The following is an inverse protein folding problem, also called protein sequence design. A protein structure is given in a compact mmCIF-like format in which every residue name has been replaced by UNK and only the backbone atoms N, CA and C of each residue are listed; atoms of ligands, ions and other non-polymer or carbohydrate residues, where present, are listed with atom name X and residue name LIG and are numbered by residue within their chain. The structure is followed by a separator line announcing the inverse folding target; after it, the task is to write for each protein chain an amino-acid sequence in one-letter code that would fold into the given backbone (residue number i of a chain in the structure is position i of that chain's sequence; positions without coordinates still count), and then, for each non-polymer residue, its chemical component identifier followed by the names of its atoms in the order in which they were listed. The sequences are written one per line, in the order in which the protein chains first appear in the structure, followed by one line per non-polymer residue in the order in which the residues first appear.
data_IF_541747998553
#
_entry.id   IF_541747998553
#
_cell.length_a   1.000
_cell.length_b   1.000
_cell.length_c   1.000
_cell.angle_alpha   90.00
_cell.angle_beta   90.00
_cell.angle_gamma   90.00
#
_symmetry.space_group_name_H-M   'P 1'
#
loop_
_entity.id
_entity.type
_entity.pdbx_description
1 polymer ?
#
# COMPACT_ATOMS: atom_id res chain seq x y z
N UNK A 1 4.64 -11.14 50.87
CA UNK A 1 4.32 -9.45 51.56
C UNK A 1 3.69 -9.42 50.49
N UNK A 2 2.52 -8.64 50.93
CA UNK A 2 1.43 -7.82 49.74
C UNK A 2 1.79 -6.38 49.33
N UNK A 3 1.68 -6.07 47.96
CA UNK A 3 1.40 -4.66 47.68
C UNK A 3 0.62 -4.41 46.11
N UNK A 4 -0.23 -4.50 46.24
CA UNK A 4 -1.14 -4.56 45.20
C UNK A 4 -1.67 -2.79 46.23
N UNK A 5 -1.74 -2.32 44.74
CA UNK A 5 -3.09 -0.78 44.74
C UNK A 5 -2.86 -0.26 43.52
N UNK A 6 -3.95 -0.44 42.32
CA UNK A 6 -5.27 -0.49 42.54
C UNK A 6 -5.81 0.74 42.54
N UNK A 7 -6.02 1.45 41.01
CA UNK A 7 -7.41 2.18 40.36
C UNK A 7 -7.36 1.72 39.28
N UNK A 8 -8.51 0.46 38.87
CA UNK A 8 -9.68 1.04 38.71
C UNK A 8 -9.95 1.12 37.11
N UNK A 9 -10.12 0.14 36.37
CA UNK A 9 -11.03 -0.55 35.82
C UNK A 9 -12.46 0.10 35.11
N UNK A 10 -12.40 0.05 33.68
CA UNK A 10 -13.66 0.57 33.43
C UNK A 10 -14.02 -0.28 31.95
N UNK A 11 -14.53 -1.45 31.76
CA UNK A 11 -15.59 -1.84 30.68
C UNK A 11 -14.58 -2.96 29.45
N UNK A 12 -13.64 -4.08 30.01
CA UNK A 12 -13.78 -5.27 28.94
C UNK A 12 -15.14 -5.93 29.19
N UNK A 13 -16.41 -5.92 28.94
CA UNK A 13 -17.48 -6.62 28.88
C UNK A 13 -18.84 -5.18 28.45
N UNK A 14 -18.41 -5.43 26.85
CA UNK A 14 -20.02 -4.66 26.42
C UNK A 14 -20.37 -5.61 24.99
N UNK A 15 -18.86 -6.40 24.30
CA UNK A 15 -18.88 -7.05 22.95
C UNK A 15 -19.05 -8.77 23.15
N UNK A 16 -19.31 -9.19 24.22
CA UNK A 16 -19.59 -10.26 24.41
C UNK A 16 -21.11 -11.16 24.48
N UNK A 17 -21.91 -10.09 25.10
CA UNK A 17 -23.35 -10.31 25.37
C UNK A 17 -24.16 -9.19 24.10
N UNK A 18 -23.92 -9.90 22.95
CA UNK A 18 -24.97 -9.06 21.92
C UNK A 18 -25.04 -10.39 20.76
N UNK A 19 -24.57 -11.78 21.43
CA UNK A 19 -24.91 -12.83 20.73
C UNK A 19 -25.11 -14.15 21.09
N UNK A 20 -26.79 -14.18 22.25
CA UNK A 20 -27.08 -15.14 22.17
C UNK A 20 -28.11 -14.60 23.78
N UNK A 21 -29.40 -13.81 23.27
CA UNK A 21 -30.82 -14.27 23.72
C UNK A 21 -31.64 -13.70 22.61
N UNK A 22 -32.43 -13.84 21.63
CA UNK A 22 -33.22 -13.15 21.17
C UNK A 22 -33.85 -14.73 20.18
N UNK A 23 -34.82 -15.18 20.20
CA UNK A 23 -35.58 -15.49 19.30
C UNK A 23 -35.17 -17.22 18.08
N UNK A 24 -35.39 -18.07 19.29
CA UNK A 24 -35.95 -19.53 18.88
C UNK A 24 -37.78 -18.84 19.54
N UNK A 25 -38.31 -19.18 18.48
CA UNK A 25 -39.92 -19.47 18.59
C UNK A 25 -40.34 -18.56 16.88
N UNK A 26 -40.23 -18.76 16.00
CA UNK A 26 -42.02 -18.63 15.45
C UNK A 26 -41.77 -19.72 14.17
N UNK A 27 -42.36 -21.17 14.36
CA UNK A 27 -43.01 -21.64 12.77
C UNK A 27 -44.76 -21.20 12.85
N UNK A 28 -45.02 -21.62 11.46
CA UNK A 28 -45.44 -21.77 10.52
C UNK A 28 -46.69 -20.90 10.66
N UNK A 29 -47.20 -20.98 9.07
CA UNK A 29 -48.62 -20.63 8.22
C UNK A 29 -48.48 -19.09 7.85
N UNK A 30 -48.42 -18.71 6.05
CA UNK A 30 -49.08 -19.92 5.28
C UNK A 30 -49.01 -19.83 3.72
N UNK A 31 -48.69 -20.83 2.83
CA UNK A 31 -49.42 -20.74 1.99
C UNK A 31 -49.13 -19.95 0.46
N UNK A 32 -49.14 -19.54 -0.99
CA UNK A 32 -49.62 -19.78 -1.75
C UNK A 32 -49.43 -18.34 -3.03
N UNK A 33 -48.76 -18.82 -3.88
CA UNK A 33 -48.61 -18.28 -4.79
C UNK A 33 -49.50 -16.78 -5.57
N UNK A 34 -48.37 -16.12 -6.24
CA UNK A 34 -48.82 -15.81 -7.63
C UNK A 34 -47.84 -15.00 -8.31
N UNK A 35 -47.87 -15.49 -9.96
CA UNK A 35 -46.99 -14.75 -10.63
C UNK A 35 -47.00 -13.07 -11.06
N UNK A 36 -46.27 -12.51 -11.72
CA UNK A 36 -46.31 -11.66 -12.83
C UNK A 36 -46.74 -10.13 -12.25
N UNK A 37 -45.69 -9.64 -12.43
CA UNK A 37 -45.58 -7.84 -13.45
C UNK A 37 -44.24 -7.27 -13.16
N UNK A 38 -44.11 -7.15 -14.46
CA UNK A 38 -42.79 -6.25 -14.63
C UNK A 38 -43.13 -5.07 -14.17
N UNK A 39 -41.83 -4.38 -13.60
CA UNK A 39 -41.93 -2.54 -13.52
C UNK A 39 -40.21 -2.73 -13.53
N UNK A 40 -40.07 -1.88 -14.63
CA UNK A 40 -38.85 -1.34 -14.85
C UNK A 40 -38.51 -0.07 -14.32
N UNK A 41 -37.96 -0.54 -13.30
CA UNK A 41 -37.38 0.75 -12.29
C UNK A 41 -35.72 1.50 -13.14
N UNK A 42 -35.73 2.33 -13.03
CA UNK A 42 -34.27 3.16 -14.06
C UNK A 42 -33.36 2.69 -12.84
N UNK A 43 -31.65 2.15 -13.72
CA UNK A 43 -30.86 1.94 -12.43
C UNK A 43 -30.30 3.71 -12.37
N UNK A 44 -30.98 4.02 -10.79
CA UNK A 44 -30.38 4.87 -9.69
C UNK A 44 -28.74 4.54 -9.94
N UNK A 45 -28.01 5.39 -10.08
CA UNK A 45 -26.53 5.28 -9.84
C UNK A 45 -26.68 4.88 -8.22
N UNK A 46 -26.17 3.22 -8.09
CA UNK A 46 -25.40 3.18 -6.97
C UNK A 46 -24.38 3.77 -6.26
N UNK A 47 -24.36 5.31 -5.80
CA UNK A 47 -23.01 5.67 -5.12
C UNK A 47 -23.19 4.94 -4.17
N UNK A 48 -22.80 3.67 -3.72
CA UNK A 48 -22.15 2.87 -2.95
C UNK A 48 -20.52 3.17 -2.60
N UNK A 49 -20.14 4.51 -1.97
CA UNK A 49 -19.08 4.83 -1.82
C UNK A 49 -18.57 3.48 -0.56
N UNK A 50 -18.53 3.01 -0.59
CA UNK A 50 -18.17 1.34 0.24
C UNK A 50 -16.41 1.10 -0.01
N UNK A 51 -15.89 2.37 0.52
CA UNK A 51 -14.01 2.11 1.00
C UNK A 51 -13.94 1.45 1.08
N UNK A 52 -13.61 0.49 0.18
CA UNK A 52 -12.50 -1.25 0.99
C UNK A 52 -11.64 -0.91 2.21
N UNK A 53 -11.63 -0.72 3.13
CA UNK A 53 -10.53 -1.14 3.98
C UNK A 53 -9.40 -2.24 3.30
N UNK A 54 -8.11 -1.89 2.61
CA UNK A 54 -7.23 -2.29 1.96
C UNK A 54 -5.70 -1.93 1.77
N UNK A 55 -5.19 -2.73 1.17
CA UNK A 55 -4.01 -2.21 0.75
C UNK A 55 -3.98 -1.81 -0.19
N UNK A 56 -2.81 -0.74 -1.08
CA UNK A 56 -2.41 -0.30 -2.71
C UNK A 56 -2.53 -1.81 -3.21
N UNK A 57 -1.85 -2.55 -2.95
CA UNK A 57 -2.25 -3.77 -3.51
C UNK A 57 -3.16 -4.03 -4.16
N UNK A 58 -4.39 -4.55 -3.18
CA UNK A 58 -5.54 -5.02 -3.08
C UNK A 58 -6.33 -3.87 -4.46
N UNK A 59 -6.29 -2.52 -4.13
CA UNK A 59 -6.65 -1.71 -4.99
C UNK A 59 -6.27 -2.14 -6.67
N UNK A 60 -4.65 -2.22 -6.74
CA UNK A 60 -4.05 -2.50 -8.47
C UNK A 60 -4.73 -3.60 -8.22
N UNK A 61 -5.16 -4.72 -7.91
CA UNK A 61 -5.38 -6.40 -7.84
C UNK A 61 -6.86 -6.56 -8.71
N UNK A 62 -7.97 -5.01 -8.27
CA UNK A 62 -8.90 -4.62 -8.47
C UNK A 62 -9.69 -4.94 -9.89
N UNK A 63 -8.34 -4.32 -10.84
CA UNK A 63 -7.84 -4.25 -12.23
C UNK A 63 -9.30 -2.32 -12.74
N UNK A 64 -9.95 -2.16 -11.64
CA UNK A 64 -10.20 -1.26 -12.29
C UNK A 64 -10.01 0.06 -12.33
N UNK A 65 -10.43 0.93 -13.35
CA UNK A 65 -10.18 2.34 -12.99
C UNK A 65 -10.48 3.11 -12.86
N UNK A 66 -9.29 3.76 -11.61
CA UNK A 66 -9.95 4.42 -10.35
C UNK A 66 -9.22 5.50 -9.93
N UNK A 67 -9.23 6.83 -9.04
CA UNK A 67 -8.80 7.44 -8.69
C UNK A 67 -9.48 7.16 -6.96
N UNK A 68 -8.22 6.79 -6.30
CA UNK A 68 -8.07 6.47 -4.76
C UNK A 68 -7.41 8.09 -4.04
N UNK A 69 -8.08 8.27 -2.78
CA UNK A 69 -7.45 9.59 -2.38
C UNK A 69 -7.53 8.77 -0.79
N UNK A 70 -6.18 8.59 0.09
CA UNK A 70 -6.52 8.22 1.48
C UNK A 70 -5.78 9.30 2.10
N UNK A 71 -5.84 8.67 3.92
CA UNK A 71 -4.76 9.76 5.04
C UNK A 71 -4.89 8.23 5.80
N UNK A 72 -3.27 8.33 6.29
CA UNK A 72 -3.30 7.79 7.66
C UNK A 72 -1.92 8.19 8.41
N UNK A 73 -2.79 8.18 9.39
CA UNK A 73 -1.77 8.73 11.03
C UNK A 73 -1.05 7.65 11.34
N UNK A 74 0.30 7.41 11.88
CA UNK A 74 0.61 6.94 13.48
C UNK A 74 1.22 7.57 14.23
N UNK A 75 1.56 7.36 15.23
CA UNK A 75 2.39 7.91 16.32
C UNK A 75 3.46 9.26 15.90
N UNK A 76 4.10 8.92 14.57
CA UNK A 76 5.34 9.29 14.48
C UNK A 76 5.11 10.15 13.18
N UNK A 77 4.20 9.73 12.09
CA UNK A 77 4.26 10.42 11.06
C UNK A 77 3.06 10.82 10.26
N UNK A 78 2.14 11.21 9.62
CA UNK A 78 1.22 11.09 9.02
C UNK A 78 1.60 11.64 7.44
N UNK A 79 0.54 10.06 6.26
CA UNK A 79 0.69 10.76 4.83
C UNK A 79 -0.60 10.51 4.35
N UNK A 80 -0.68 11.20 3.70
CA UNK A 80 -1.77 11.85 2.21
C UNK A 80 -1.55 11.38 1.49
N UNK A 81 -2.44 10.69 0.61
CA UNK A 81 -2.16 10.74 -1.05
C UNK A 81 -3.00 10.19 -1.99
N UNK A 82 -2.80 10.54 -3.21
CA UNK A 82 -3.55 10.34 -4.65
C UNK A 82 -3.21 9.14 -5.42
N UNK A 83 -3.63 8.21 -5.47
CA UNK A 83 -3.43 6.82 -6.66
C UNK A 83 -4.33 6.35 -7.44
N UNK A 84 -4.03 6.16 -8.53
CA UNK A 84 -4.50 6.16 -10.21
C UNK A 84 -4.19 5.06 -10.28
N UNK A 85 -5.15 4.24 -10.71
CA UNK A 85 -5.13 2.73 -11.02
C UNK A 85 -5.70 2.95 -12.53
N UNK A 86 -5.06 2.29 -13.60
CA UNK A 86 -5.93 1.54 -14.64
C UNK A 86 -5.29 0.29 -15.31
N UNK A 87 -5.56 -1.11 -15.59
CA UNK A 87 -4.96 -2.01 -16.44
C UNK A 87 -3.78 -2.54 -14.92
N UNK A 88 -2.69 -2.37 -15.57
CA UNK A 88 -1.34 -2.56 -15.24
C UNK A 88 -0.82 -1.81 -15.04
N UNK A 89 -1.12 -0.41 -14.66
CA UNK A 89 -0.80 0.88 -14.84
C UNK A 89 -1.00 1.46 -13.10
N UNK A 90 -0.13 2.37 -12.52
CA UNK A 90 -0.17 2.40 -11.25
C UNK A 90 0.44 3.87 -11.52
N UNK A 91 -0.26 4.70 -10.72
CA UNK A 91 0.64 6.18 -10.21
C UNK A 91 0.15 6.79 -8.50
N UNK A 92 0.93 6.93 -7.87
CA UNK A 92 0.66 7.35 -6.45
C UNK A 92 1.46 8.55 -6.22
N UNK A 93 0.99 9.59 -5.75
CA UNK A 93 1.86 10.65 -5.41
C UNK A 93 1.23 10.78 -3.72
N UNK A 94 2.35 10.97 -2.64
CA UNK A 94 2.38 10.94 -1.57
C UNK A 94 3.12 12.03 -1.25
N UNK A 95 2.43 12.44 0.18
CA UNK A 95 3.09 13.36 0.92
C UNK A 95 3.51 12.76 2.80
N UNK A 96 4.25 12.63 3.08
CA UNK A 96 4.54 12.18 4.53
C UNK A 96 4.91 13.37 5.32
N UNK A 97 4.32 13.64 6.44
CA UNK A 97 5.06 14.33 7.49
C UNK A 97 5.10 13.81 8.67
N UNK A 98 6.25 13.91 8.83
CA UNK A 98 7.34 13.47 10.43
C UNK A 98 8.05 14.34 11.02
N UNK A 99 8.31 14.38 12.15
CA UNK A 99 8.97 15.59 13.08
C UNK A 99 8.87 17.11 12.46
N UNK A 100 7.43 17.63 11.90
CA UNK A 100 7.85 18.84 11.31
C UNK A 100 7.76 19.07 10.02
N UNK A 101 8.39 18.05 9.50
CA UNK A 101 9.00 17.98 8.26
C UNK A 101 8.03 17.22 7.31
N UNK A 102 7.43 17.83 5.97
CA UNK A 102 6.91 17.54 4.80
C UNK A 102 7.77 17.16 4.12
N UNK A 103 7.74 15.54 3.23
CA UNK A 103 8.33 15.15 2.13
C UNK A 103 7.28 14.60 1.12
N UNK A 104 7.40 15.01 -0.16
CA UNK A 104 6.66 14.41 -1.14
C UNK A 104 7.53 12.93 -1.92
N UNK A 105 6.67 12.15 -2.15
CA UNK A 105 7.46 10.54 -2.59
C UNK A 105 6.33 10.69 -3.70
N UNK A 106 6.71 9.95 -5.11
CA UNK A 106 5.80 9.37 -5.90
C UNK A 106 6.44 8.31 -6.57
N UNK A 107 5.09 7.32 -7.08
CA UNK A 107 5.72 6.20 -7.53
C UNK A 107 4.75 6.30 -8.64
N UNK A 108 5.56 5.35 -9.67
CA UNK A 108 4.75 5.04 -10.87
C UNK A 108 5.18 3.39 -11.59
N UNK A 109 3.89 2.73 -11.62
CA UNK A 109 4.86 1.49 -12.41
C UNK A 109 3.40 1.46 -13.78
N UNK A 110 4.37 1.04 -14.73
CA UNK A 110 3.79 0.91 -16.06
C UNK A 110 4.32 -0.51 -16.38
N UNK A 111 3.63 -1.63 -16.63
CA UNK A 111 3.50 -3.22 -16.63
C UNK A 111 4.30 -3.77 -15.25
N UNK A 112 5.45 -3.81 -15.65
CA UNK A 112 6.30 -4.27 -14.72
C UNK A 112 7.43 -3.54 -14.74
N UNK A 113 7.44 -2.14 -15.34
CA UNK A 113 8.72 -1.18 -14.39
C UNK A 113 7.94 -0.23 -14.23
N UNK A 114 9.06 -0.17 -12.66
CA UNK A 114 8.41 1.09 -11.62
C UNK A 114 9.52 1.73 -11.08
N UNK A 115 9.14 3.24 -11.07
CA UNK A 115 9.86 4.25 -10.59
C UNK A 115 9.05 4.77 -9.60
N UNK A 116 10.48 5.09 -8.79
CA UNK A 116 10.16 5.80 -7.03
C UNK A 116 10.96 7.53 -7.15
N UNK A 117 10.58 8.45 -6.91
CA UNK A 117 11.04 9.69 -6.47
C UNK A 117 10.43 10.65 -5.66
N UNK A 118 11.20 11.34 -4.99
CA UNK A 118 10.68 12.22 -4.41
C UNK A 118 12.27 12.91 -3.50
N UNK A 119 11.67 13.93 -2.19
CA UNK A 119 12.15 15.19 -2.31
C UNK A 119 13.22 14.50 -1.37
N UNK A 120 13.69 13.31 -1.01
CA UNK A 120 14.24 12.42 0.04
C UNK A 120 15.08 11.44 -0.61
N UNK A 121 15.03 11.53 -1.78
CA UNK A 121 15.54 10.72 -2.64
C UNK A 121 16.54 11.60 -3.64
N UNK A 122 18.18 11.52 -3.38
CA UNK A 122 18.85 12.06 -4.74
C UNK A 122 18.87 11.67 -5.89
N UNK A 123 17.99 10.96 -6.59
CA UNK A 123 18.00 10.70 -7.37
C UNK A 123 16.66 9.92 -7.97
N UNK A 124 15.92 9.91 -8.78
CA UNK A 124 14.88 8.74 -8.67
C UNK A 124 15.48 7.39 -8.71
N UNK A 125 14.49 6.61 -8.60
CA UNK A 125 14.85 5.12 -8.83
C UNK A 125 14.15 4.40 -9.69
N UNK A 126 14.65 3.46 -10.78
CA UNK A 126 14.01 2.58 -12.11
C UNK A 126 14.09 1.17 -11.23
N UNK A 127 12.96 0.14 -11.42
CA UNK A 127 13.37 -1.17 -11.41
C UNK A 127 12.05 -2.01 -12.05
N UNK A 128 12.84 -3.15 -12.81
CA UNK A 128 11.84 -4.21 -13.10
C UNK A 128 11.31 -5.04 -12.19
N UNK A 129 10.07 -5.11 -11.68
CA UNK A 129 9.82 -6.55 -11.18
C UNK A 129 8.14 -6.86 -11.54
N UNK A 130 8.23 -8.08 -10.69
CA UNK A 130 6.72 -8.34 -10.88
C UNK A 130 6.12 -8.23 -9.65
N UNK A 131 4.67 -7.94 -9.73
CA UNK A 131 4.10 -7.41 -8.57
C UNK A 131 4.25 -8.38 -7.37
N UNK A 132 4.11 -9.44 -7.22
CA UNK A 132 4.09 -10.24 -6.97
C UNK A 132 5.59 -10.47 -5.68
N UNK A 133 6.49 -10.22 -6.70
CA UNK A 133 8.03 -9.57 -6.23
C UNK A 133 8.73 -8.05 -5.15
N UNK A 134 7.40 -7.41 -5.93
CA UNK A 134 7.47 -6.09 -6.06
C UNK A 134 6.42 -6.41 -3.94
N UNK A 135 5.87 -7.01 -4.09
CA UNK A 135 4.60 -7.19 -2.65
C UNK A 135 5.38 -7.87 -1.53
N UNK A 136 6.24 -8.54 -1.80
CA UNK A 136 7.22 -9.55 -1.05
C UNK A 136 8.57 -8.86 -0.03
N UNK A 137 8.64 -7.62 -1.13
CA UNK A 137 10.01 -7.06 -0.95
C UNK A 137 10.16 -6.08 0.37
N UNK A 138 10.95 -6.60 1.36
CA UNK A 138 10.87 -5.78 2.10
C UNK A 138 11.60 -4.30 2.19
N UNK A 139 12.85 -4.05 1.14
CA UNK A 139 13.30 -3.22 0.80
C UNK A 139 12.79 -2.10 0.52
N UNK A 140 11.98 -2.68 -0.58
CA UNK A 140 10.85 -1.80 -1.29
C UNK A 140 9.52 -1.08 -0.80
N UNK A 141 8.93 -2.06 0.26
CA UNK A 141 8.08 -1.72 1.52
C UNK A 141 8.84 -0.53 1.68
N UNK A 142 10.55 -0.58 2.26
CA UNK A 142 10.95 0.72 3.55
C UNK A 142 10.81 2.42 2.54
N UNK A 143 10.47 2.33 1.15
CA UNK A 143 9.84 3.44 0.09
C UNK A 143 8.62 3.39 0.65
N UNK A 144 7.74 2.57 -0.06
CA UNK A 144 6.37 2.71 -0.41
C UNK A 144 6.20 0.90 0.13
N UNK A 145 4.99 1.14 1.72
CA UNK A 145 4.69 -0.30 1.57
C UNK A 145 2.99 -0.33 1.01
N UNK A 146 3.20 -1.31 0.03
CA UNK A 146 1.57 -1.80 -0.85
C UNK A 146 1.22 -2.58 -0.50
N UNK A 147 1.75 -3.33 0.85
CA UNK A 147 0.44 -4.05 2.14
C UNK A 147 0.09 -2.68 2.82
N UNK A 148 0.62 -1.88 3.38
CA UNK A 148 0.08 -1.18 4.23
C UNK A 148 -1.69 -0.95 4.12
N UNK A 149 -2.86 -1.63 4.99
CA UNK A 149 -3.59 -1.33 5.44
C UNK A 149 -4.47 0.17 5.21
N UNK A 150 -5.13 0.56 4.72
CA UNK A 150 -5.62 2.05 4.80
C UNK A 150 -6.83 2.29 3.84
N UNK A 151 -7.61 3.30 4.19
CA UNK A 151 -9.20 3.36 4.16
C UNK A 151 -8.92 4.66 2.93
N UNK A 152 -8.98 3.80 1.65
CA UNK A 152 -8.91 4.58 0.07
C UNK A 152 -10.49 4.62 -0.57
N UNK A 153 -10.85 6.13 -0.47
CA UNK A 153 -11.78 6.59 -0.92
C UNK A 153 -11.31 6.87 -2.76
N UNK A 154 -12.00 5.67 -3.29
CA UNK A 154 -11.89 5.57 -5.09
C UNK A 154 -13.20 6.20 -5.57
N UNK A 155 -13.27 6.72 -6.84
CA UNK A 155 -13.94 6.88 -7.58
C UNK A 155 -13.64 6.80 -9.07
N UNK A 156 -14.56 6.09 -9.70
CA UNK A 156 -14.56 5.81 -11.27
C UNK A 156 -13.70 7.63 -11.80
N UNK A 157 -12.88 7.52 -13.02
CA UNK A 157 -12.15 8.27 -13.54
C UNK A 157 -11.69 8.09 -14.83
N UNK A 158 -11.24 9.11 -15.81
CA UNK A 158 -11.04 9.07 -17.42
C UNK A 158 -9.57 9.41 -17.20
N UNK A 159 -9.18 8.58 -18.02
CA UNK A 159 -7.49 7.82 -17.75
C UNK A 159 -6.74 9.24 -18.57
N UNK A 160 -5.84 9.15 -17.89
CA UNK A 160 -4.46 10.98 -18.49
C UNK A 160 -3.35 9.74 -18.84
N UNK A 161 -2.96 9.49 -19.76
CA UNK A 161 -1.92 8.69 -20.31
C UNK A 161 -0.51 9.48 -19.68
N UNK A 162 -0.42 10.74 -19.77
CA UNK A 162 0.52 11.76 -19.35
C UNK A 162 0.85 10.99 -17.45
N UNK A 163 -0.19 10.73 -16.81
CA UNK A 163 0.29 10.21 -15.43
C UNK A 163 0.96 9.07 -15.66
N UNK A 164 1.62 8.38 -16.46
CA UNK A 164 1.87 7.37 -16.43
C UNK A 164 3.19 7.36 -17.33
N UNK A 165 3.64 8.15 -17.39
CA UNK A 165 4.94 8.68 -18.35
C UNK A 165 5.77 9.50 -16.98
N UNK A 166 6.72 8.83 -16.68
CA UNK A 166 7.80 9.40 -15.65
C UNK A 166 8.28 10.69 -16.34
N UNK A 167 8.47 12.04 -15.09
CA UNK A 167 8.95 13.03 -16.00
C UNK A 167 10.30 13.32 -16.41
N UNK A 168 10.30 13.73 -17.24
CA UNK A 168 12.00 13.51 -18.22
C UNK A 168 12.89 14.72 -17.34
N UNK A 169 12.49 15.71 -16.35
CA UNK A 169 13.64 16.14 -15.21
C UNK A 169 13.72 15.28 -14.28
N UNK A 170 13.57 14.27 -13.88
CA UNK A 170 13.87 13.27 -13.03
C UNK A 170 14.69 12.41 -13.60
N UNK A 171 16.19 11.84 -12.84
CA UNK A 171 17.08 11.39 -13.62
C UNK A 171 16.73 10.01 -13.09
N UNK A 172 16.78 9.08 -13.56
CA UNK A 172 16.19 7.76 -12.62
C UNK A 172 17.77 6.69 -12.61
N UNK A 173 18.12 6.50 -11.86
CA UNK A 173 19.27 5.42 -11.31
C UNK A 173 18.25 3.78 -11.88
N UNK A 174 18.72 3.16 -12.87
CA UNK A 174 18.33 1.83 -13.05
C UNK A 174 18.69 1.10 -12.04
N UNK A 175 18.32 0.50 -11.17
CA UNK A 175 18.52 -0.85 -10.36
C UNK A 175 17.73 -2.53 -11.07
N UNK A 176 17.07 -2.37 -12.20
CA UNK A 176 16.50 -3.38 -13.16
C UNK A 176 17.80 -4.63 -13.29
N UNK A 177 17.87 -5.72 -12.70
CA UNK A 177 18.95 -6.57 -12.63
C UNK A 177 19.55 -6.88 -11.55
N UNK A 178 19.29 -5.72 -10.26
CA UNK A 178 20.16 -6.10 -8.97
C UNK A 178 19.24 -7.03 -8.56
N UNK A 179 19.47 -8.12 -8.37
CA UNK A 179 19.41 -9.27 -7.47
C UNK A 179 19.73 -8.18 -5.91
N UNK A 180 18.81 -7.49 -5.43
CA UNK A 180 19.25 -7.27 -4.24
C UNK A 180 18.92 -8.56 -3.34
N UNK A 181 20.06 -8.76 -2.55
CA UNK A 181 20.33 -10.44 -1.58
C UNK A 181 19.07 -9.65 -1.13
N UNK A 182 17.50 -10.72 -1.01
CA UNK A 182 16.41 -10.78 0.01
C UNK A 182 17.05 -11.63 0.99
N UNK A 183 17.12 -10.20 2.02
CA UNK A 183 17.47 -10.77 3.77
C UNK A 183 16.15 -11.68 3.82
N UNK A 184 16.33 -12.54 3.49
CA UNK A 184 15.81 -14.51 4.59
C UNK A 184 16.87 -14.11 5.05
N UNK A 185 16.71 -14.04 6.33
CA UNK A 185 17.54 -14.23 7.67
C UNK A 185 18.33 -15.39 7.67
N UNK A 186 19.66 -14.37 7.47
CA UNK A 186 20.75 -15.48 7.57
C UNK A 186 20.96 -15.46 9.01
N UNK A 187 20.66 -16.43 9.88
CA UNK A 187 20.86 -16.54 11.36
C UNK A 187 22.35 -16.35 11.64
N UNK A 188 23.54 -15.26 11.43
CA UNK A 188 24.61 -15.00 11.91
C UNK A 188 25.04 -13.91 11.17
N UNK A 189 25.43 -13.00 12.35
CA UNK A 189 26.14 -12.03 12.57
C UNK A 189 27.51 -12.21 11.60
N UNK A 190 27.16 -11.45 10.30
CA UNK A 190 28.72 -11.20 9.79
C UNK A 190 28.92 -10.18 9.39
N UNK A 191 30.13 -9.55 9.78
CA UNK A 191 30.79 -7.89 10.09
C UNK A 191 30.75 -7.11 8.64
N UNK A 192 30.68 -5.80 8.81
CA UNK A 192 29.62 -4.67 8.00
C UNK A 192 30.83 -4.42 7.09
N UNK A 193 32.21 -5.54 6.89
CA UNK A 193 32.76 -5.42 5.53
C UNK A 193 32.67 -6.51 3.96
N UNK A 194 31.89 -7.52 4.81
CA UNK A 194 31.17 -8.66 3.72
C UNK A 194 30.01 -8.01 2.66
N UNK A 195 29.52 -6.83 3.34
CA UNK A 195 28.32 -6.35 2.70
C UNK A 195 28.94 -4.95 1.53
N UNK A 196 29.93 -4.56 1.63
CA UNK A 196 30.21 -3.38 0.64
C UNK A 196 31.16 -4.31 -0.58
N UNK A 197 31.62 -5.82 -0.73
CA UNK A 197 31.86 -5.90 -1.85
C UNK A 197 30.56 -6.97 -2.06
N UNK A 198 30.00 -6.82 -1.39
CA UNK A 198 28.70 -7.69 -2.52
C UNK A 198 27.84 -6.10 -3.87
N UNK A 199 28.49 -4.92 -3.31
CA UNK A 199 28.51 -3.52 -4.67
C UNK A 199 29.11 -4.02 -5.60
N UNK A 200 30.11 -5.01 -5.51
CA UNK A 200 31.83 -5.17 -6.64
C UNK A 200 30.31 -5.88 -7.91
N UNK A 201 30.02 -6.10 -7.69
CA UNK A 201 29.20 -7.22 -8.81
C UNK A 201 28.72 -6.20 -9.69
N UNK A 202 28.18 -5.31 -9.11
CA UNK A 202 27.45 -3.98 -9.81
C UNK A 202 28.43 -3.15 -11.08
N UNK A 203 27.73 -2.52 -11.65
CA UNK A 203 28.43 -1.41 -12.37
C UNK A 203 27.79 -0.28 -12.56
N UNK A 204 28.27 0.70 -13.15
CA UNK A 204 27.54 2.07 -12.62
C UNK A 204 26.89 2.89 -12.19
N UNK A 205 25.52 3.64 -12.26
CA UNK A 205 25.20 4.08 -10.85
C UNK A 205 24.64 3.74 -9.51
N UNK A 206 24.29 1.99 -10.24
CA UNK A 206 23.38 0.38 -9.21
C UNK A 206 24.78 0.77 -8.32
N UNK A 207 25.72 0.46 -8.57
CA UNK A 207 27.39 0.21 -7.75
C UNK A 207 27.55 1.52 -6.80
N UNK A 208 27.36 2.59 -7.59
CA UNK A 208 27.93 3.69 -6.39
C UNK A 208 26.74 4.19 -5.73
N UNK A 209 25.32 3.61 -5.62
CA UNK A 209 24.22 3.60 -4.79
C UNK A 209 24.09 2.80 -3.73
N UNK A 210 24.48 1.22 -4.54
CA UNK A 210 24.61 0.85 -3.11
C UNK A 210 25.88 0.64 -2.30
N UNK A 211 26.84 1.39 -2.59
CA UNK A 211 27.91 1.81 -1.39
C UNK A 211 27.46 3.07 -0.88
N UNK A 212 26.70 3.17 -1.58
CA UNK A 212 25.96 4.82 -0.41
C UNK A 212 25.33 4.35 0.69
N UNK A 213 24.42 3.52 0.52
CA UNK A 213 23.31 2.80 1.18
C UNK A 213 23.95 2.26 2.38
N UNK A 214 24.94 1.46 2.03
CA UNK A 214 25.43 0.57 2.63
C UNK A 214 26.82 1.04 3.67
N UNK A 215 26.72 2.61 3.30
CA UNK A 215 28.04 3.70 4.27
C UNK A 215 29.34 2.87 4.22
N UNK A 216 29.45 2.20 2.44
CA UNK A 216 30.77 2.30 2.43
C UNK A 216 31.81 2.66 0.93
N UNK A 217 31.84 4.12 1.41
CA UNK A 217 31.85 5.43 0.40
C UNK A 217 32.83 5.85 1.22
#
# INVERSE_FOLDING_TARGET
MNGFNLKVIGIVVVLGILLGAGGLIFLANNKSAKEGASVSTSPTPENQQNTPQGSLLDIFNLGKTQKCTFSYKSDTSSTEGTVYVTQNKLRGDFKVTSAKKTSSMYMLRNGETNYIWGDDLPTGIKMTLKLEDLAGNTQAQGYVDVNQKVDYKCTPWVIDNALFTPPSNIKFTDLSGYQIPTQKASPSGGSGQNQCSSCNSLSGSAKTYCLQQLNCL
#
